data_IF_655235349171
#
_entry.id   IF_655235349171
#
_cell.length_a   1.000
_cell.length_b   1.000
_cell.length_c   1.000
_cell.angle_alpha   90.00
_cell.angle_beta   90.00
_cell.angle_gamma   90.00
#
_symmetry.space_group_name_H-M   'P 1'
#
loop_
_entity.id
_entity.type
_entity.pdbx_description
1 polymer ?
#
# COMPACT_ATOMS: atom_id res chain seq x y z
N UNK A 1 16.98 -23.57 27.55
CA UNK A 1 17.04 -22.34 26.56
C UNK A 1 16.07 -21.48 26.80
N UNK A 2 15.82 -20.51 27.50
CA UNK A 2 14.81 -19.58 27.47
C UNK A 2 14.49 -18.54 26.57
N UNK A 3 13.24 -19.19 25.73
CA UNK A 3 12.61 -18.52 25.12
C UNK A 3 12.09 -17.02 25.67
N UNK A 4 12.86 -16.16 25.20
CA UNK A 4 12.08 -14.65 25.58
C UNK A 4 11.02 -14.40 24.61
N UNK A 5 9.47 -14.34 24.79
CA UNK A 5 8.84 -14.06 23.80
C UNK A 5 8.61 -12.43 23.80
N UNK A 6 8.67 -11.93 22.63
CA UNK A 6 8.20 -10.14 22.28
C UNK A 6 6.82 -10.38 23.29
N UNK A 7 7.51 -9.14 23.46
CA UNK A 7 5.73 -8.03 24.18
C UNK A 7 4.75 -8.25 23.24
N UNK A 8 3.58 -8.66 23.18
CA UNK A 8 2.34 -8.31 22.24
C UNK A 8 2.34 -7.13 21.50
N UNK A 9 2.54 -5.88 23.11
CA UNK A 9 2.51 -4.76 22.52
C UNK A 9 3.28 -3.96 21.40
N UNK A 10 4.87 -4.68 21.61
CA UNK A 10 6.00 -4.72 21.29
C UNK A 10 5.52 -4.88 19.38
N UNK A 11 5.10 -6.02 19.37
CA UNK A 11 4.88 -6.58 17.65
C UNK A 11 3.57 -5.57 17.41
N UNK A 12 2.45 -5.45 18.15
CA UNK A 12 1.88 -4.39 17.43
C UNK A 12 2.12 -3.10 16.70
N UNK A 13 3.04 -2.76 18.24
CA UNK A 13 3.44 -1.65 17.75
C UNK A 13 4.58 -1.58 16.73
N UNK A 14 6.06 -2.45 16.21
CA UNK A 14 6.41 -2.28 14.81
C UNK A 14 5.83 -2.54 13.49
N UNK A 15 4.44 -3.30 14.13
CA UNK A 15 3.95 -3.35 12.31
C UNK A 15 3.03 -1.89 11.88
N UNK A 16 2.59 -1.70 13.09
CA UNK A 16 2.27 0.33 12.63
C UNK A 16 2.71 0.84 12.69
N UNK A 17 3.91 0.92 12.95
CA UNK A 17 5.29 1.86 12.63
C UNK A 17 6.01 1.32 11.29
N UNK A 18 6.37 0.22 10.61
CA UNK A 18 6.47 -0.57 9.60
C UNK A 18 5.48 0.17 8.66
N UNK A 19 4.11 -0.06 8.76
CA UNK A 19 3.32 0.78 7.24
C UNK A 19 3.63 1.91 7.01
N UNK A 20 3.80 2.72 8.01
CA UNK A 20 3.90 4.38 8.30
C UNK A 20 5.18 4.86 7.71
N UNK A 21 6.08 3.86 8.13
CA UNK A 21 7.42 4.59 7.93
C UNK A 21 7.92 4.11 6.02
N UNK A 22 7.17 2.93 5.82
CA UNK A 22 7.28 2.59 4.32
C UNK A 22 6.38 3.42 3.21
N UNK A 23 5.12 4.17 3.89
CA UNK A 23 4.58 5.30 3.18
C UNK A 23 4.95 6.37 3.27
N UNK A 24 6.14 7.01 4.02
CA UNK A 24 6.10 7.99 4.28
C UNK A 24 7.82 7.81 3.16
N UNK A 25 8.66 6.73 3.46
CA UNK A 25 9.18 6.78 2.17
C UNK A 25 8.88 6.88 0.73
N UNK A 26 7.68 6.09 0.51
CA UNK A 26 7.15 6.05 -0.58
C UNK A 26 6.76 7.87 -1.55
N UNK A 27 6.18 8.30 -0.24
CA UNK A 27 5.61 9.96 -0.61
C UNK A 27 6.79 10.65 -0.87
N UNK A 28 8.04 10.61 0.00
CA UNK A 28 9.20 11.59 -0.50
C UNK A 28 9.37 10.88 -1.99
N UNK A 29 10.34 9.41 -2.61
CA UNK A 29 9.75 9.02 -3.85
C UNK A 29 9.41 9.44 -4.43
N UNK A 30 7.91 9.62 -4.66
CA UNK A 30 6.86 10.23 -5.70
C UNK A 30 6.87 11.64 -5.88
N UNK A 31 8.32 12.23 -4.81
CA UNK A 31 8.22 13.99 -4.72
C UNK A 31 7.06 14.52 -4.65
N UNK A 32 6.41 14.20 -3.39
CA UNK A 32 5.29 14.82 -3.03
C UNK A 32 5.96 15.91 -2.32
N UNK A 33 6.05 17.62 -2.50
CA UNK A 33 6.79 18.45 -1.79
C UNK A 33 5.98 18.88 -0.24
N UNK A 34 4.79 19.11 -0.50
CA UNK A 34 4.09 19.14 0.98
C UNK A 34 4.21 18.25 2.04
N UNK A 35 5.32 16.85 1.85
CA UNK A 35 5.89 16.02 2.76
C UNK A 35 4.53 15.05 2.60
N UNK A 36 5.08 14.10 3.87
CA UNK A 36 4.27 13.38 4.35
C UNK A 36 2.75 13.20 4.74
N UNK A 37 2.62 14.98 5.36
CA UNK A 37 1.60 15.23 6.10
C UNK A 37 0.27 15.21 4.87
N UNK A 38 0.36 14.88 3.47
CA UNK A 38 -0.88 15.11 2.72
C UNK A 38 -0.96 14.08 2.70
N UNK A 39 -0.63 12.85 3.20
CA UNK A 39 -1.68 11.38 3.65
C UNK A 39 -2.44 12.06 4.38
N UNK A 40 -2.91 12.29 5.05
CA UNK A 40 -3.34 12.73 6.80
C UNK A 40 -4.78 13.55 6.44
N UNK A 41 -4.75 14.39 5.37
CA UNK A 41 -5.34 15.08 4.67
C UNK A 41 -6.28 14.90 3.71
N UNK A 42 -7.78 14.61 4.18
CA UNK A 42 -8.72 13.85 3.22
C UNK A 42 -9.16 15.18 1.68
N UNK A 43 -8.84 16.53 1.54
CA UNK A 43 -8.12 16.86 0.29
C UNK A 43 -6.85 16.83 -0.30
N UNK A 44 -6.49 15.60 0.14
CA UNK A 44 -4.56 15.70 -0.58
C UNK A 44 -5.30 14.90 -1.84
N UNK A 45 -5.80 15.06 -2.88
CA UNK A 45 -5.66 14.42 -4.32
C UNK A 45 -4.39 13.93 -5.18
N UNK A 46 -4.56 13.28 -5.66
CA UNK A 46 -2.91 12.50 -6.26
C UNK A 46 -2.10 13.69 -6.80
N UNK A 47 -0.60 13.44 -6.99
CA UNK A 47 0.47 14.22 -7.51
C UNK A 47 -0.34 13.83 -9.15
N UNK A 48 -0.04 12.81 -9.53
CA UNK A 48 -0.27 12.30 -10.70
C UNK A 48 -1.32 12.55 -12.04
N UNK A 49 -2.78 13.31 -11.06
CA UNK A 49 -3.90 13.75 -11.66
C UNK A 49 -3.33 15.29 -12.27
N UNK A 50 -2.87 15.88 -11.24
CA UNK A 50 -3.05 17.32 -11.45
C UNK A 50 -3.20 17.88 -12.68
N UNK A 51 -1.72 17.75 -12.94
CA UNK A 51 -1.47 18.08 -14.87
C UNK A 51 -2.78 17.56 -15.89
N UNK A 52 -2.75 16.52 -15.52
CA UNK A 52 -4.65 15.73 -16.60
C UNK A 52 -5.81 17.06 -16.12
N UNK A 53 -6.22 16.89 -14.90
CA UNK A 53 -6.97 17.44 -13.99
C UNK A 53 -7.10 19.25 -14.81
N UNK A 54 -5.85 19.79 -14.66
CA UNK A 54 -5.90 21.47 -14.79
C UNK A 54 -6.07 21.40 -16.39
N UNK A 55 -5.24 20.10 -17.23
CA UNK A 55 -5.29 20.28 -18.74
C UNK A 55 -6.77 20.19 -19.65
N UNK A 56 -7.45 19.40 -18.40
CA UNK A 56 -9.15 19.23 -18.74
C UNK A 56 -8.62 18.11 -19.63
N UNK A 57 -7.93 16.67 -20.00
CA UNK A 57 -7.50 15.96 -20.06
C UNK A 57 -7.20 15.95 -21.59
N UNK A 58 -6.35 17.51 -22.37
CA UNK A 58 -5.81 17.20 -23.39
C UNK A 58 -4.19 16.92 -23.11
N UNK A 59 -3.28 16.54 -22.33
CA UNK A 59 -2.06 16.84 -21.50
C UNK A 59 -1.79 15.02 -22.25
N UNK A 60 -0.88 14.48 -23.14
CA UNK A 60 -0.25 12.87 -23.32
C UNK A 60 -0.23 12.06 -22.50
N UNK A 61 -0.42 10.92 -21.80
CA UNK A 61 -0.75 10.42 -21.03
C UNK A 61 1.24 9.95 -20.56
N UNK A 62 1.68 9.81 -21.63
CA UNK A 62 3.82 9.49 -21.50
C UNK A 62 3.94 10.58 -21.01
N UNK A 63 3.47 11.89 -21.63
CA UNK A 63 4.24 13.34 -20.70
C UNK A 63 3.88 13.42 -19.77
N UNK A 64 3.05 12.77 -18.90
CA UNK A 64 2.57 13.00 -17.48
C UNK A 64 3.87 11.83 -16.44
N UNK A 65 3.65 10.86 -17.08
CA UNK A 65 4.31 9.49 -16.77
C UNK A 65 5.78 10.00 -16.76
N UNK A 66 6.77 10.45 -17.83
CA UNK A 66 8.55 11.01 -17.58
C UNK A 66 8.09 11.77 -16.55
N UNK A 67 7.27 12.63 -16.13
CA UNK A 67 7.79 13.40 -14.81
C UNK A 67 7.99 12.64 -13.63
N UNK A 68 7.46 11.21 -13.53
CA UNK A 68 7.81 10.49 -12.23
C UNK A 68 8.67 9.11 -12.69
N UNK A 69 9.21 9.59 -13.80
CA UNK A 69 10.63 8.31 -14.30
C UNK A 69 11.73 8.01 -13.06
N UNK A 70 11.73 9.22 -12.30
CA UNK A 70 12.57 9.39 -11.26
C UNK A 70 12.25 8.30 -9.93
N UNK A 71 10.95 8.34 -9.80
CA UNK A 71 10.32 7.22 -9.38
C UNK A 71 10.70 6.28 -9.01
N UNK A 72 10.50 5.09 -8.21
CA UNK A 72 10.99 3.41 -8.29
C UNK A 72 9.91 2.83 -8.65
N UNK A 73 9.85 2.07 -9.77
CA UNK A 73 9.37 1.20 -10.49
C UNK A 73 7.75 0.70 -10.44
N UNK A 74 7.83 0.77 -9.13
CA UNK A 74 6.47 0.02 -8.66
C UNK A 74 5.93 1.13 -7.54
N UNK A 75 5.93 2.28 -7.43
CA UNK A 75 5.60 3.32 -7.10
C UNK A 75 5.18 4.55 -8.36
N UNK A 76 5.59 4.17 -9.77
CA UNK A 76 5.64 4.62 -11.01
C UNK A 76 3.80 4.63 -11.34
N UNK A 77 3.19 6.19 -11.49
CA UNK A 77 2.02 6.15 -12.05
C UNK A 77 1.75 5.59 -13.17
N UNK A 78 0.32 4.52 -12.93
CA UNK A 78 -0.55 3.66 -14.07
C UNK A 78 -1.36 4.59 -14.51
N UNK A 79 -1.83 4.61 -15.93
CA UNK A 79 -2.54 5.42 -16.58
C UNK A 79 -4.22 5.63 -15.73
N UNK A 80 -4.40 4.63 -15.09
CA UNK A 80 -5.85 5.38 -14.34
C UNK A 80 -5.58 6.00 -13.24
N UNK A 81 -4.66 6.39 -12.62
CA UNK A 81 -4.11 7.09 -11.53
C UNK A 81 -3.68 8.60 -11.86
N UNK A 82 -3.96 9.05 -13.32
CA UNK A 82 -3.15 10.24 -14.36
C UNK A 82 -4.57 10.46 -14.54
N UNK A 83 -5.63 9.71 -14.94
CA UNK A 83 -7.09 9.81 -15.28
C UNK A 83 -8.31 9.84 -14.41
N UNK A 84 -8.38 9.21 -13.51
CA UNK A 84 -9.25 9.23 -12.13
C UNK A 84 -8.86 9.85 -11.07
N UNK A 85 -9.46 10.44 -10.44
CA UNK A 85 -9.33 11.38 -9.30
C UNK A 85 -9.47 10.46 -8.24
N UNK A 86 -8.71 10.75 -7.33
CA UNK A 86 -8.27 9.92 -6.07
C UNK A 86 -7.52 10.46 -5.01
N UNK A 87 -7.44 10.04 -3.87
CA UNK A 87 -6.95 10.82 -2.69
C UNK A 87 -4.87 9.56 -2.99
N UNK A 88 -4.01 10.42 -2.10
CA UNK A 88 -2.91 10.23 -2.31
C UNK A 88 -2.44 8.57 -1.81
N UNK A 89 -3.24 8.45 -0.85
CA UNK A 89 -2.93 7.31 0.38
C UNK A 89 -2.98 5.61 -0.80
N UNK A 90 -3.64 5.67 -1.92
CA UNK A 90 -3.01 4.67 -3.34
C UNK A 90 -2.25 4.98 -3.71
N UNK A 91 -1.37 6.38 -4.20
CA UNK A 91 0.09 6.28 -4.83
C UNK A 91 1.17 5.42 -4.62
N UNK A 92 1.14 5.65 -2.80
CA UNK A 92 2.18 5.51 -1.97
C UNK A 92 2.15 4.26 -1.71
N UNK A 93 1.31 3.05 -2.39
CA UNK A 93 1.44 1.45 -2.30
C UNK A 93 2.32 1.03 -3.73
N UNK A 94 3.35 -0.16 -3.10
CA UNK A 94 4.26 -0.22 -4.27
C UNK A 94 3.48 -1.59 -5.17
N UNK A 95 2.19 -1.32 -5.76
CA UNK A 95 1.93 -2.51 -6.02
C UNK A 95 0.64 -2.09 -7.19
N UNK A 96 1.67 -1.60 -7.88
CA UNK A 96 0.43 -1.02 -9.73
C UNK A 96 -0.60 -1.69 -10.11
N UNK A 97 -0.11 -2.96 -9.90
CA UNK A 97 -1.94 -4.48 -10.52
C UNK A 97 -2.59 -3.49 -9.02
N UNK A 98 -2.54 -3.74 -7.96
CA UNK A 98 -3.92 -3.27 -7.12
C UNK A 98 -4.16 -2.08 -7.50
N UNK A 99 -3.05 -1.12 -7.37
CA UNK A 99 -3.84 0.63 -7.32
C UNK A 99 -5.02 0.91 -8.80
N UNK A 100 -4.41 -0.23 -9.89
CA UNK A 100 -4.93 0.16 -11.09
C UNK A 100 -6.30 -0.33 -10.75
N UNK A 101 -6.66 -1.89 -10.12
CA UNK A 101 -7.93 -1.97 -10.01
C UNK A 101 -8.66 -1.69 -8.93
N UNK A 102 -8.15 -1.44 -7.95
CA UNK A 102 -9.29 -0.29 -6.97
C UNK A 102 -9.54 1.02 -7.52
N UNK A 103 -8.61 1.39 -8.47
CA UNK A 103 -9.41 2.92 -8.90
C UNK A 103 -10.06 2.50 -10.15
N UNK A 104 -10.39 1.52 -11.09
CA UNK A 104 -11.53 0.91 -12.03
C UNK A 104 -12.21 0.90 -10.51
N UNK A 105 -12.11 0.42 -9.94
CA UNK A 105 -13.56 -0.28 -8.97
C UNK A 105 -14.14 0.57 -7.95
N UNK A 106 -13.43 1.87 -7.60
CA UNK A 106 -13.96 3.25 -7.72
C UNK A 106 -14.76 3.83 -8.64
N UNK A 107 -13.60 3.82 -9.40
CA UNK A 107 -14.86 4.46 -10.70
C UNK A 107 -15.92 4.08 -11.47
N UNK A 108 -16.04 2.89 -11.05
CA UNK A 108 -17.21 1.92 -11.41
C UNK A 108 -18.79 2.95 -11.06
N UNK A 109 -19.42 2.90 -11.75
CA UNK A 109 -21.09 3.66 -11.20
C UNK A 109 -22.21 2.54 -11.10
N UNK A 110 -22.38 2.00 -9.67
CA UNK A 110 -22.05 2.79 -8.73
C UNK A 110 -20.62 1.86 -8.36
N UNK A 111 -19.74 2.66 -7.56
CA UNK A 111 -18.70 2.03 -6.49
C UNK A 111 -18.49 0.41 -6.30
N UNK A 112 -17.57 -0.07 -6.92
CA UNK A 112 -18.03 -1.69 -6.14
C UNK A 112 -17.44 -1.48 -4.86
N UNK A 113 -16.95 -0.41 -4.04
CA UNK A 113 -16.54 -0.51 -2.60
C UNK A 113 -16.75 0.51 -2.16
N UNK A 114 -16.44 0.87 -1.11
CA UNK A 114 -16.31 1.93 -0.60
C UNK A 114 -14.84 2.45 -0.47
N UNK A 115 -14.33 3.67 -0.54
CA UNK A 115 -13.11 4.14 -0.86
C UNK A 115 -12.57 4.25 0.81
N UNK A 116 -13.45 5.69 1.59
CA UNK A 116 -13.12 5.48 2.87
C UNK A 116 -13.06 4.04 3.92
N UNK A 117 -14.00 2.86 3.46
CA UNK A 117 -13.27 2.12 3.84
C UNK A 117 -12.27 1.22 3.55
N UNK A 118 -11.71 1.33 2.75
CA UNK A 118 -10.28 0.94 1.77
C UNK A 118 -9.32 1.47 2.40
N UNK A 119 -9.36 2.72 2.78
CA UNK A 119 -8.69 3.88 3.26
C UNK A 119 -8.16 3.28 5.12
N UNK A 120 -9.58 3.30 5.61
CA UNK A 120 -9.36 3.29 6.74
C UNK A 120 -8.73 1.33 7.52
N UNK A 121 -9.38 0.58 6.72
CA UNK A 121 -8.62 -0.79 6.80
C UNK A 121 -7.05 -0.83 6.07
N UNK A 122 -6.96 -0.34 5.43
CA UNK A 122 -5.02 -0.37 5.64
C UNK A 122 -4.49 0.51 6.55
N UNK A 123 -4.52 1.50 6.51
CA UNK A 123 -4.73 2.34 7.56
C UNK A 123 -4.44 2.33 9.13
N UNK A 124 -6.02 1.38 9.25
CA UNK A 124 -6.33 1.55 10.93
C UNK A 124 -6.60 0.18 11.18
N UNK A 125 -6.95 -1.01 10.29
CA UNK A 125 -7.52 -2.50 10.98
C UNK A 125 -6.33 -3.59 9.81
N UNK A 126 -4.79 -3.09 9.73
CA UNK A 126 -4.21 -3.98 9.45
C UNK A 126 -4.24 -4.86 7.95
N UNK A 127 -5.34 -3.70 6.96
CA UNK A 127 -5.47 -4.43 6.12
C UNK A 127 -4.27 -4.33 5.09
N UNK A 128 -2.80 -3.80 5.57
CA UNK A 128 -1.82 -4.13 4.76
C UNK A 128 -0.57 -3.96 6.21
N UNK A 129 0.23 -4.94 6.20
CA UNK A 129 1.25 -5.18 7.06
C UNK A 129 2.67 -4.99 6.38
N UNK A 130 3.03 -4.25 6.84
CA UNK A 130 4.74 -4.02 6.19
C UNK A 130 5.56 -4.90 7.28
N UNK A 131 6.48 -5.74 6.78
CA UNK A 131 7.36 -6.78 7.78
C UNK A 131 9.08 -6.66 7.70
N UNK A 132 8.68 -5.72 8.60
CA UNK A 132 10.55 -5.15 8.60
C UNK A 132 11.52 -6.37 9.32
N UNK A 133 12.51 -6.68 8.03
CA UNK A 133 13.10 -7.48 8.32
C UNK A 133 12.90 -8.81 7.04
N UNK A 134 14.22 -9.33 6.81
CA UNK A 134 14.29 -10.51 4.91
C UNK A 134 13.29 -11.80 5.88
N UNK A 135 13.33 -12.09 4.53
CA UNK A 135 11.93 -13.79 4.97
C UNK A 135 13.01 -14.74 5.75
N UNK A 136 13.99 -14.20 6.06
CA UNK A 136 15.28 -15.11 6.54
C UNK A 136 14.51 -15.32 8.05
N UNK A 137 14.17 -16.36 8.19
CA UNK A 137 13.66 -17.13 9.95
C UNK A 137 13.35 -16.99 11.04
N UNK A 138 13.70 -15.71 11.63
CA UNK A 138 13.25 -15.33 12.89
C UNK A 138 11.66 -15.23 12.93
N UNK A 139 11.14 -14.41 12.11
CA UNK A 139 9.82 -13.92 11.62
C UNK A 139 8.52 -14.88 11.57
N UNK A 140 8.83 -15.79 10.67
CA UNK A 140 8.32 -16.90 10.60
C UNK A 140 7.87 -18.17 12.06
N UNK A 141 9.71 -17.41 12.69
CA UNK A 141 9.57 -18.45 14.02
C UNK A 141 8.59 -17.97 14.86
N UNK A 142 7.89 -16.61 15.06
CA UNK A 142 7.19 -15.83 15.92
C UNK A 142 5.95 -16.07 15.28
N UNK A 143 5.43 -16.14 14.25
CA UNK A 143 4.13 -16.39 14.02
C UNK A 143 3.95 -17.69 14.12
N UNK A 144 4.65 -18.64 13.60
CA UNK A 144 4.88 -20.17 14.19
C UNK A 144 4.15 -20.72 15.58
N UNK A 145 4.89 -19.79 16.62
CA UNK A 145 4.87 -19.85 17.73
C UNK A 145 3.74 -19.25 18.20
N UNK A 146 2.95 -18.50 17.67
CA UNK A 146 2.03 -17.55 18.45
C UNK A 146 0.52 -18.83 18.12
N UNK A 147 0.74 -19.25 16.47
CA UNK A 147 -0.19 -20.33 16.29
C UNK A 147 -0.42 -21.66 16.98
N UNK A 148 1.21 -22.18 17.44
CA UNK A 148 1.40 -23.30 17.98
C UNK A 148 0.34 -23.49 19.35
N UNK A 149 0.74 -21.65 20.05
CA UNK A 149 0.11 -21.83 21.67
C UNK A 149 -1.40 -21.41 21.43
N UNK A 150 -2.07 -21.65 20.22
CA UNK A 150 -3.65 -21.77 20.59
C UNK A 150 -4.58 -22.90 19.87
N UNK A 151 -3.41 -23.88 19.40
CA UNK A 151 -4.01 -24.89 19.40
C UNK A 151 -4.31 -24.84 17.42
N UNK A 152 -3.88 -24.10 16.97
CA UNK A 152 -4.19 -23.59 15.18
C UNK A 152 -3.51 -24.39 14.67
N UNK A 153 -3.60 -25.22 13.77
CA UNK A 153 -3.04 -25.89 12.92
C UNK A 153 -3.24 -24.94 11.60
N UNK A 154 -1.72 -24.59 11.50
CA UNK A 154 -1.50 -23.53 10.16
C UNK A 154 -1.39 -24.46 8.74
N UNK A 155 -2.69 -24.31 8.59
CA UNK A 155 -2.23 -25.05 6.75
C UNK A 155 -2.13 -24.19 6.40
N UNK A 156 -1.23 -24.50 5.34
CA UNK A 156 -0.70 -23.75 4.22
C UNK A 156 -2.09 -24.10 3.13
N UNK A 157 -2.65 -23.44 3.26
CA UNK A 157 -4.07 -23.52 2.05
C UNK A 157 -3.17 -23.68 0.30
N UNK A 158 -4.05 -24.53 -0.22
CA UNK A 158 -3.19 -24.85 -1.73
C UNK A 158 -3.19 -24.23 -2.90
N UNK A 159 -3.92 -22.62 -2.47
CA UNK A 159 -3.71 -21.86 -3.27
C UNK A 159 -2.74 -21.21 -4.00
N UNK A 160 -1.26 -21.56 -3.57
CA UNK A 160 -0.33 -20.79 -4.05
C UNK A 160 0.69 -21.65 -5.16
N UNK A 161 0.50 -22.88 -4.45
CA UNK A 161 0.92 -23.98 -5.31
C UNK A 161 0.95 -23.99 -7.01
N UNK A 162 -0.42 -23.25 -7.35
CA UNK A 162 -0.63 -23.26 -8.99
C UNK A 162 -0.10 -21.98 -9.78
N UNK A 163 0.59 -21.16 -9.07
CA UNK A 163 1.36 -19.87 -9.39
C UNK A 163 3.06 -20.02 -9.85
N UNK A 164 3.26 -21.07 -9.03
CA UNK A 164 4.83 -20.69 -9.50
C UNK A 164 5.44 -22.07 -9.66
N UNK A 165 4.99 -22.39 -10.69
CA UNK A 165 5.91 -23.34 -12.08
C UNK A 165 4.93 -23.02 -13.46
#
# INVERSE_FOLDING_TARGET
MNLRLPDVKQVIFVQQTGLFAAVMDNTLAIGVMNGPQALFSDESGSPFNKDWIKSKGSMQLEHIRSKFAGAPRDLQPVDVQITVEHHIYLDVLPFPSFRERALKAIAHDPPLFDEDELCYDICNREGLIVWVGGWDDEMWRAARWWHMMRNERIAAGPFWDSVVL
#
